data_IF_922445411296
#
_entry.id   IF_922445411296
#
_cell.length_a   1.000
_cell.length_b   1.000
_cell.length_c   1.000
_cell.angle_alpha   90.00
_cell.angle_beta   90.00
_cell.angle_gamma   90.00
#
_symmetry.space_group_name_H-M   'P 1'
#
loop_
_entity.id
_entity.type
_entity.pdbx_description
1 polymer ?
#
# COMPACT_ATOMS: atom_id res chain seq x y z
N UNK A 1 -4.33 0.88 41.29
CA UNK A 1 -5.49 0.26 40.75
C UNK A 1 -5.41 -0.32 39.88
N UNK A 2 -6.02 -1.43 39.34
CA UNK A 2 -6.23 -2.04 38.12
C UNK A 2 -6.76 -3.43 38.17
N UNK A 3 -8.35 -3.68 38.66
CA UNK A 3 -9.03 -4.73 38.37
C UNK A 3 -8.93 -4.74 36.22
N UNK A 4 -8.78 -6.18 36.01
CA UNK A 4 -9.61 -6.33 34.53
C UNK A 4 -10.76 -6.54 34.26
N UNK A 5 -11.81 -5.50 34.08
CA UNK A 5 -12.74 -5.60 33.81
C UNK A 5 -12.84 -6.69 32.69
N UNK A 6 -13.91 -7.36 33.06
CA UNK A 6 -14.33 -9.28 32.25
C UNK A 6 -15.20 -7.75 31.20
N UNK A 7 -14.85 -8.79 29.65
CA UNK A 7 -15.16 -8.43 28.90
C UNK A 7 -17.22 -8.04 28.57
N UNK A 8 -17.62 -7.13 28.35
CA UNK A 8 -18.81 -7.06 28.68
C UNK A 8 -19.73 -7.81 27.48
N UNK A 9 -20.60 -9.18 27.74
CA UNK A 9 -21.03 -9.40 26.70
C UNK A 9 -22.59 -8.43 25.82
N UNK A 10 -21.94 -7.71 25.01
CA UNK A 10 -23.00 -6.68 24.26
C UNK A 10 -23.99 -7.93 23.16
N UNK A 11 -24.99 -7.90 23.51
CA UNK A 11 -25.86 -8.59 23.23
C UNK A 11 -26.46 -7.83 21.69
N UNK A 12 -25.32 -8.06 20.50
CA UNK A 12 -25.81 -7.80 19.00
C UNK A 12 -27.07 -8.27 18.37
N UNK A 13 -28.09 -7.17 18.13
CA UNK A 13 -29.55 -7.33 17.61
C UNK A 13 -28.89 -6.36 16.56
N UNK A 14 -29.77 -7.12 15.16
CA UNK A 14 -29.65 -6.05 13.79
C UNK A 14 -30.52 -4.59 14.13
N UNK A 15 -29.98 -3.60 13.37
CA UNK A 15 -30.08 -2.16 13.68
C UNK A 15 -31.36 -2.33 12.98
N UNK A 16 -32.82 -1.71 14.01
CA UNK A 16 -33.76 -1.80 13.33
C UNK A 16 -34.28 -0.84 12.28
N UNK A 17 -33.36 0.69 12.56
CA UNK A 17 -33.69 1.35 11.43
C UNK A 17 -32.62 1.39 10.15
N UNK A 18 -31.50 0.13 10.12
CA UNK A 18 -30.85 0.42 9.17
C UNK A 18 -31.21 -0.90 8.25
N UNK A 19 -31.69 -0.52 6.86
CA UNK A 19 -31.72 -1.49 5.65
C UNK A 19 -30.38 -2.06 5.49
N UNK A 20 -30.59 -3.39 5.05
CA UNK A 20 -29.40 -4.49 5.22
C UNK A 20 -28.55 -3.77 3.71
N UNK A 21 -27.32 -3.49 3.81
CA UNK A 21 -26.82 -3.09 2.84
C UNK A 21 -25.99 -4.32 1.87
N UNK A 22 -26.85 -3.95 0.47
CA UNK A 22 -26.95 -4.59 -0.50
C UNK A 22 -25.52 -4.15 -1.30
N UNK A 23 -24.29 -5.29 -1.24
CA UNK A 23 -23.11 -4.90 -2.46
C UNK A 23 -23.53 -5.41 -4.02
N UNK A 24 -23.43 -4.84 -5.08
CA UNK A 24 -23.21 -5.57 -6.12
C UNK A 24 -22.17 -5.78 -6.75
N UNK A 25 -22.49 -7.01 -7.39
CA UNK A 25 -21.23 -7.50 -8.57
C UNK A 25 -20.51 -6.47 -9.01
N UNK A 26 -21.30 -5.68 -9.54
CA UNK A 26 -20.72 -4.56 -10.37
C UNK A 26 -20.07 -3.45 -9.79
N UNK A 27 -20.65 -2.86 -8.36
CA UNK A 27 -19.67 -2.07 -7.48
C UNK A 27 -18.46 -3.19 -7.18
N UNK A 28 -18.41 -4.10 -7.00
CA UNK A 28 -17.27 -5.31 -6.44
C UNK A 28 -16.06 -4.94 -7.66
N UNK A 29 -16.24 -5.63 -8.83
CA UNK A 29 -16.13 -5.19 -10.26
C UNK A 29 -15.28 -3.89 -10.29
N UNK A 30 -15.92 -2.69 -10.19
CA UNK A 30 -15.27 -1.22 -10.27
C UNK A 30 -14.37 -1.12 -9.43
N UNK A 31 -14.65 -1.94 -8.10
CA UNK A 31 -13.19 -1.49 -7.30
C UNK A 31 -12.21 -2.03 -7.74
N UNK A 32 -12.71 -3.43 -7.68
CA UNK A 32 -11.44 -4.02 -8.16
C UNK A 32 -10.60 -3.47 -9.45
N UNK A 33 -11.37 -2.91 -10.20
CA UNK A 33 -10.35 -2.38 -11.32
C UNK A 33 -9.57 -0.66 -10.92
N UNK A 34 -10.23 -0.32 -9.77
CA UNK A 34 -9.99 1.16 -9.64
C UNK A 34 -8.79 0.58 -8.43
N UNK A 35 -8.59 -0.31 -7.72
CA UNK A 35 -7.54 -0.77 -7.02
C UNK A 35 -5.86 -0.94 -7.54
N UNK A 36 -5.32 0.00 -7.20
CA UNK A 36 -3.96 0.37 -7.77
C UNK A 36 -3.05 -1.34 -6.70
N UNK A 37 -2.48 -1.39 -7.88
CA UNK A 37 -0.95 -2.79 -6.80
C UNK A 37 -1.10 -2.95 -5.92
N UNK A 38 -1.07 -3.71 -5.36
CA UNK A 38 -1.13 -3.88 -3.62
C UNK A 38 0.72 -3.43 -3.71
N UNK A 39 1.40 -2.92 -2.86
CA UNK A 39 2.69 -2.72 -1.93
C UNK A 39 3.22 -4.06 -2.35
N UNK A 40 2.77 -5.00 -1.89
CA UNK A 40 3.54 -6.24 -2.03
C UNK A 40 3.89 -6.91 -3.70
N UNK A 41 2.88 -6.24 -4.37
CA UNK A 41 3.30 -6.84 -5.76
C UNK A 41 4.10 -5.79 -6.59
N UNK A 42 4.06 -4.63 -6.08
CA UNK A 42 5.12 -3.49 -6.78
C UNK A 42 6.32 -3.78 -6.17
N UNK A 43 6.89 -4.36 -5.27
CA UNK A 43 8.06 -5.09 -4.84
C UNK A 43 8.57 -5.73 -5.82
N UNK A 44 7.86 -6.78 -6.12
CA UNK A 44 9.16 -7.97 -7.42
C UNK A 44 9.48 -7.00 -8.06
N UNK A 45 8.85 -6.37 -9.56
CA UNK A 45 9.67 -5.53 -9.74
C UNK A 45 10.74 -4.43 -9.54
N UNK A 46 10.23 -4.11 -8.58
CA UNK A 46 11.49 -2.72 -7.83
C UNK A 46 12.98 -3.79 -7.90
N UNK A 47 12.49 -5.21 -7.39
CA UNK A 47 13.99 -5.97 -7.02
C UNK A 47 14.86 -6.93 -8.30
N UNK A 48 13.78 -6.96 -9.60
CA UNK A 48 14.18 -7.84 -10.11
C UNK A 48 14.48 -6.89 -11.85
N UNK A 49 13.65 -5.82 -11.78
CA UNK A 49 13.97 -4.49 -13.25
C UNK A 49 14.63 -3.88 -12.43
N UNK A 50 15.23 -3.38 -11.44
CA UNK A 50 15.93 -2.23 -11.10
C UNK A 50 17.28 -2.69 -10.10
N UNK A 51 17.56 -3.90 -9.36
CA UNK A 51 18.21 -4.92 -9.07
C UNK A 51 18.49 -3.89 -7.60
N UNK A 52 17.53 -3.41 -7.31
CA UNK A 52 17.27 -2.65 -5.76
C UNK A 52 17.88 -3.49 -4.52
N UNK A 53 18.88 -3.18 -3.85
CA UNK A 53 18.60 -4.40 -2.43
C UNK A 53 17.33 -4.41 -1.62
N UNK A 54 16.91 -5.26 -1.23
CA UNK A 54 16.17 -5.81 -0.68
C UNK A 54 15.81 -5.23 0.65
N UNK A 55 17.01 -4.66 1.84
CA UNK A 55 16.51 -4.14 3.02
C UNK A 55 16.53 -2.77 3.18
N UNK A 56 17.29 -1.99 2.89
CA UNK A 56 17.02 -0.70 2.83
C UNK A 56 15.70 0.30 2.65
N UNK A 57 15.71 0.20 0.74
CA UNK A 57 14.85 0.27 -0.37
C UNK A 57 13.60 -0.20 0.23
N UNK A 58 13.03 -1.21 -0.03
CA UNK A 58 11.93 -2.09 0.50
C UNK A 58 10.86 -0.81 1.50
N UNK A 59 11.72 -0.71 2.68
CA UNK A 59 10.78 -0.13 3.89
C UNK A 59 10.50 1.14 2.72
N UNK A 60 11.56 2.27 2.41
CA UNK A 60 11.21 3.58 1.73
C UNK A 60 10.17 3.70 1.36
N UNK A 61 10.55 2.96 -0.10
CA UNK A 61 9.56 2.80 -1.85
C UNK A 61 8.46 2.73 -1.62
N UNK A 62 8.06 1.16 -0.52
CA UNK A 62 6.56 0.85 -0.15
C UNK A 62 5.84 1.89 0.99
N UNK A 63 6.42 2.82 1.64
CA UNK A 63 6.12 3.58 3.19
C UNK A 63 4.50 4.15 2.19
N UNK A 64 4.85 5.40 1.07
CA UNK A 64 3.59 5.81 0.39
C UNK A 64 3.83 5.23 -0.83
N UNK A 65 2.74 5.55 -1.50
CA UNK A 65 1.76 5.24 -2.84
C UNK A 65 3.10 6.17 -3.99
N UNK A 66 2.97 7.60 -3.22
CA UNK A 66 3.60 8.46 -4.12
C UNK A 66 4.79 8.23 -4.56
N UNK A 67 5.80 7.56 -3.20
CA UNK A 67 7.29 7.62 -3.31
C UNK A 67 7.70 6.37 -4.60
N UNK A 68 6.61 5.69 -4.21
CA UNK A 68 6.64 4.39 -5.34
C UNK A 68 6.60 4.52 -6.99
N UNK A 69 5.71 5.77 -6.96
CA UNK A 69 5.34 6.14 -8.56
C UNK A 69 5.91 7.21 -8.90
N UNK A 70 7.00 7.89 -8.05
CA UNK A 70 7.77 8.91 -8.42
C UNK A 70 9.45 7.80 -8.76
N UNK A 71 9.38 6.96 -8.44
CA UNK A 71 10.37 6.28 -8.94
C UNK A 71 10.39 5.73 -10.31
N UNK A 72 8.71 4.92 -9.99
CA UNK A 72 8.88 4.67 -11.54
C UNK A 72 8.46 5.62 -12.31
N UNK A 73 8.32 6.99 -12.02
CA UNK A 73 8.24 7.99 -13.23
C UNK A 73 9.59 8.58 -13.36
N UNK A 74 10.52 8.67 -12.57
CA UNK A 74 11.75 9.41 -12.42
C UNK A 74 12.70 8.64 -13.15
N UNK A 75 12.87 7.12 -13.42
CA UNK A 75 13.54 6.23 -14.07
C UNK A 75 13.78 5.91 -15.63
N UNK A 76 12.47 6.31 -16.42
CA UNK A 76 12.64 6.64 -17.91
C UNK A 76 13.56 8.21 -18.13
N UNK A 77 13.33 9.30 -17.16
CA UNK A 77 14.06 10.41 -17.19
C UNK A 77 15.61 10.26 -17.05
N UNK A 78 15.96 9.26 -16.47
CA UNK A 78 17.62 9.50 -15.81
C UNK A 78 17.75 8.01 -16.22
N UNK A 79 18.42 7.50 -17.99
CA UNK A 79 18.68 5.99 -18.24
C UNK A 79 20.22 6.28 -18.11
N UNK A 80 21.16 7.09 -17.51
CA UNK A 80 22.49 7.22 -17.01
C UNK A 80 22.76 7.31 -16.25
N UNK A 81 21.96 7.21 -14.79
CA UNK A 81 21.36 6.96 -13.53
C UNK A 81 21.23 5.55 -13.23
N UNK A 82 22.20 4.86 -12.74
CA UNK A 82 22.27 3.66 -12.16
C UNK A 82 20.91 3.89 -10.96
N UNK A 83 19.72 2.62 -11.42
CA UNK A 83 18.72 3.03 -10.90
C UNK A 83 18.56 2.54 -8.93
N UNK A 84 19.76 1.95 -8.69
CA UNK A 84 20.68 1.34 -7.42
C UNK A 84 20.60 3.20 -6.24
N UNK A 85 21.16 3.94 -7.15
CA UNK A 85 21.58 5.35 -6.62
C UNK A 85 20.58 6.83 -6.85
N UNK A 86 19.12 6.24 -7.36
CA UNK A 86 18.19 7.32 -7.23
C UNK A 86 17.56 7.48 -5.86
N UNK A 87 16.87 6.41 -5.61
CA UNK A 87 16.65 6.62 -3.71
C UNK A 87 17.65 7.56 -2.99
N UNK A 88 18.97 7.19 -2.89
CA UNK A 88 20.10 8.09 -2.03
C UNK A 88 19.82 9.40 -2.38
N UNK A 89 19.43 10.22 -3.89
CA UNK A 89 19.07 11.29 -3.90
C UNK A 89 17.84 12.01 -3.47
N UNK A 90 17.07 10.75 -3.14
CA UNK A 90 15.58 11.49 -2.37
C UNK A 90 16.15 11.49 -0.97
N UNK A 91 16.76 11.07 -0.22
CA UNK A 91 17.10 10.95 0.93
C UNK A 91 17.68 12.63 1.57
N UNK A 92 17.59 13.82 0.85
CA UNK A 92 18.43 14.96 1.23
C UNK A 92 17.18 16.05 2.04
N UNK A 93 17.17 15.55 3.43
CA UNK A 93 17.11 16.48 4.40
C UNK A 93 17.58 16.21 5.63
#
# INVERSE_FOLDING_TARGET
MRSKEEAKDYPYFPDPDLLPVIIEDELIERLRSELPELPETKKNPFVNEYGLSPKPWRAQLTATRETGDYLEQASPLQPNVSPKKMPTLFNVN
#
